data_IF_737340793428
#
_entry.id   IF_737340793428
#
_cell.length_a   1.000
_cell.length_b   1.000
_cell.length_c   1.000
_cell.angle_alpha   90.00
_cell.angle_beta   90.00
_cell.angle_gamma   90.00
#
_symmetry.space_group_name_H-M   'P 1'
#
loop_
_entity.id
_entity.type
_entity.pdbx_description
1 polymer ?
#
# COMPACT_ATOMS: atom_id res chain seq x y z
N UNK A 1 9.98 7.45 19.52
CA UNK A 1 9.11 8.05 18.70
C UNK A 1 7.46 7.43 19.07
N UNK A 2 6.41 8.60 19.00
CA UNK A 2 5.04 7.91 19.23
C UNK A 2 4.44 8.17 17.76
N UNK A 3 3.99 7.28 17.45
CA UNK A 3 3.36 6.95 15.72
C UNK A 3 1.94 7.41 16.15
N UNK A 4 1.30 8.34 15.75
CA UNK A 4 -0.06 8.58 15.03
C UNK A 4 -0.49 7.91 13.92
N UNK A 5 -1.39 6.95 14.29
CA UNK A 5 -1.46 5.93 12.83
C UNK A 5 -2.71 6.98 12.52
N UNK A 6 -2.45 7.62 10.68
CA UNK A 6 -4.22 8.56 10.29
C UNK A 6 -4.74 7.66 10.13
N UNK A 7 -6.13 7.90 10.01
CA UNK A 7 -7.31 7.25 9.92
C UNK A 7 -8.04 7.85 8.94
N UNK A 8 -8.19 7.39 7.55
CA UNK A 8 -8.23 7.62 6.68
C UNK A 8 -10.00 8.28 6.50
N UNK A 9 -10.63 9.49 6.29
CA UNK A 9 -11.81 9.67 5.90
C UNK A 9 -12.74 8.98 5.12
N UNK A 10 -11.93 8.64 3.98
CA UNK A 10 -12.40 8.24 2.97
C UNK A 10 -11.62 6.18 3.17
N UNK A 11 -11.98 5.32 3.56
CA UNK A 11 -11.79 4.00 3.45
C UNK A 11 -11.65 3.42 2.44
N UNK A 12 -12.45 3.62 1.40
CA UNK A 12 -12.76 2.54 0.45
C UNK A 12 -11.80 3.64 -0.48
N UNK A 13 -11.82 4.77 -0.21
CA UNK A 13 -10.87 5.46 -1.98
C UNK A 13 -9.19 5.24 -0.75
N UNK A 14 -9.03 4.93 -0.27
CA UNK A 14 -7.73 4.59 0.74
C UNK A 14 -7.40 3.02 0.42
N UNK A 15 -8.04 2.11 0.04
CA UNK A 15 -7.99 0.73 -0.03
C UNK A 15 -8.10 0.83 -2.17
N UNK A 16 -8.93 1.94 -2.41
CA UNK A 16 -8.44 1.34 -4.07
C UNK A 16 -7.30 2.41 -4.56
N UNK A 17 -6.30 2.98 -3.47
CA UNK A 17 -5.23 3.72 -4.03
C UNK A 17 -4.18 2.60 -3.14
N UNK A 18 -4.55 1.37 -2.51
CA UNK A 18 -3.75 0.64 -2.20
C UNK A 18 -3.44 -0.37 -4.17
N UNK A 19 -4.55 -0.13 -4.85
CA UNK A 19 -3.98 -1.16 -5.69
C UNK A 19 -3.86 0.14 -6.99
N UNK A 20 -4.12 1.11 -6.88
CA UNK A 20 -3.50 1.89 -8.39
C UNK A 20 -2.68 2.92 -8.43
N UNK A 21 -1.68 2.69 -6.98
CA UNK A 21 -0.34 3.37 -7.13
C UNK A 21 0.71 2.53 -7.70
N UNK A 22 1.60 3.05 -8.09
CA UNK A 22 3.02 2.29 -9.24
C UNK A 22 3.42 2.00 -8.22
N UNK A 23 3.90 2.36 -6.72
CA UNK A 23 4.61 1.69 -5.86
C UNK A 23 4.41 0.61 -5.95
N UNK A 24 3.03 0.26 -5.31
CA UNK A 24 1.74 -0.80 -4.83
C UNK A 24 2.58 -1.89 -6.58
N UNK A 25 2.70 -1.75 -7.18
CA UNK A 25 2.74 -2.44 -8.21
C UNK A 25 4.08 -3.25 -8.44
N UNK A 26 5.41 -2.44 -7.86
CA UNK A 26 6.54 -2.42 -7.70
C UNK A 26 7.07 -3.71 -6.34
N UNK A 27 5.78 -3.59 -5.43
CA UNK A 27 5.84 -4.49 -4.15
C UNK A 27 5.60 -5.48 -4.68
N UNK A 28 4.11 -5.73 -5.58
CA UNK A 28 4.08 -7.25 -5.97
C UNK A 28 4.60 -7.46 -6.92
N UNK A 29 5.68 -7.36 -7.58
CA UNK A 29 6.62 -7.50 -8.83
C UNK A 29 7.85 -7.84 -8.27
N UNK A 30 8.33 -7.01 -6.80
CA UNK A 30 9.35 -7.02 -5.94
C UNK A 30 9.00 -8.90 -5.13
N UNK A 31 7.64 -9.21 -4.68
CA UNK A 31 7.42 -10.33 -4.02
C UNK A 31 7.36 -11.26 -4.57
N UNK A 32 6.93 -11.03 -6.12
CA UNK A 32 7.22 -12.13 -7.28
C UNK A 32 8.43 -12.60 -7.48
N UNK A 33 9.24 -11.71 -7.78
CA UNK A 33 10.76 -12.28 -7.91
C UNK A 33 11.88 -12.39 -6.54
N UNK A 34 11.41 -12.14 -5.65
CA UNK A 34 12.36 -11.96 -4.85
C UNK A 34 12.01 -13.32 -3.26
N UNK A 35 10.81 -14.03 -3.78
CA UNK A 35 9.57 -14.81 -3.23
C UNK A 35 10.87 -15.69 -2.92
N UNK A 36 10.99 -16.41 -1.61
CA UNK A 36 12.13 -17.26 -1.36
C UNK A 36 11.55 -19.01 -0.93
#
# INVERSE_FOLDING_TARGET
IQLSWYQADDAQAAAEALFTRDENQRAFLNTQLFAL
#
